data_IF_349779236667
#
_entry.id   IF_349779236667
#
_cell.length_a   1.000
_cell.length_b   1.000
_cell.length_c   1.000
_cell.angle_alpha   90.00
_cell.angle_beta   90.00
_cell.angle_gamma   90.00
#
_symmetry.space_group_name_H-M   'P 1'
#
loop_
_entity.id
_entity.type
_entity.pdbx_description
1 polymer ?
#
# COMPACT_ATOMS: atom_id res chain seq x y z
N UNK A 1 -0.31 8.44 20.40
CA UNK A 1 0.47 7.17 19.60
C UNK A 1 1.29 7.86 18.20
N UNK A 2 2.35 7.79 17.78
CA UNK A 2 3.05 8.08 17.19
C UNK A 2 2.05 7.84 15.59
N UNK A 3 2.27 8.85 15.31
CA UNK A 3 1.00 9.49 13.64
C UNK A 3 2.01 8.21 12.78
N UNK A 4 1.49 8.71 11.58
CA UNK A 4 2.14 7.98 10.11
C UNK A 4 2.88 8.70 9.50
N UNK A 5 4.07 9.15 10.56
CA UNK A 5 4.61 9.99 10.40
C UNK A 5 5.87 9.92 9.28
N UNK A 6 6.25 9.03 8.20
CA UNK A 6 7.08 8.49 7.50
C UNK A 6 5.92 7.74 6.47
N UNK A 7 5.80 8.06 5.41
CA UNK A 7 5.35 7.39 4.36
C UNK A 7 6.60 7.06 2.98
N UNK A 8 6.18 5.92 2.67
CA UNK A 8 7.22 5.21 1.89
C UNK A 8 6.42 5.19 0.00
N UNK A 9 6.68 5.82 -0.95
CA UNK A 9 6.26 6.03 -1.99
C UNK A 9 7.17 5.39 -3.29
N UNK A 10 7.18 4.22 -3.64
CA UNK A 10 7.90 3.30 -4.37
C UNK A 10 7.90 3.65 -5.53
N UNK A 11 8.89 3.94 -6.57
CA UNK A 11 8.84 4.24 -7.63
C UNK A 11 9.67 3.08 -8.80
N UNK A 12 8.68 2.12 -9.52
CA UNK A 12 9.48 1.26 -9.90
C UNK A 12 9.85 1.32 -11.88
N UNK A 13 9.17 2.58 -11.96
CA UNK A 13 9.85 2.87 -13.63
C UNK A 13 9.98 4.02 -13.29
N UNK A 14 9.67 5.08 -14.99
CA UNK A 14 9.88 6.27 -15.07
C UNK A 14 8.37 7.02 -14.99
N UNK A 15 7.60 6.29 -15.14
CA UNK A 15 5.94 6.74 -15.11
C UNK A 15 5.74 7.29 -14.17
N UNK A 16 5.08 8.75 -14.31
CA UNK A 16 4.57 9.80 -13.06
C UNK A 16 3.65 8.70 -12.36
N UNK A 17 4.01 8.24 -10.82
CA UNK A 17 2.86 7.77 -10.31
C UNK A 17 2.10 8.96 -9.13
N UNK A 18 1.10 9.77 -9.82
CA UNK A 18 0.51 11.15 -9.58
C UNK A 18 -0.33 10.25 -8.28
N UNK A 19 -1.24 8.96 -8.43
CA UNK A 19 -2.36 9.03 -7.57
C UNK A 19 -1.52 8.58 -6.02
N UNK A 20 -0.10 7.57 -6.19
CA UNK A 20 0.04 7.35 -4.98
C UNK A 20 0.95 8.53 -4.36
N UNK A 21 1.60 9.36 -5.57
CA UNK A 21 2.00 10.84 -4.40
C UNK A 21 0.81 11.57 -3.71
N UNK A 22 -0.27 11.79 -4.80
CA UNK A 22 -1.55 12.38 -3.77
C UNK A 22 -2.17 11.67 -2.94
N UNK A 23 -2.50 10.33 -2.69
CA UNK A 23 -2.51 9.93 -1.50
C UNK A 23 -2.14 9.64 -0.68
N UNK A 24 -0.37 9.77 -0.72
CA UNK A 24 0.56 9.88 0.46
C UNK A 24 0.13 11.68 1.13
N UNK A 25 0.18 12.39 0.30
CA UNK A 25 0.04 13.96 0.58
C UNK A 25 -1.13 14.08 1.32
N UNK A 26 -2.42 13.45 0.94
CA UNK A 26 -3.40 13.46 1.70
C UNK A 26 -3.28 12.83 3.24
N UNK A 27 -2.93 11.83 3.49
CA UNK A 27 -2.05 11.59 4.80
C UNK A 27 -1.06 12.40 5.74
N UNK A 28 -0.31 12.28 4.73
CA UNK A 28 1.00 13.64 5.22
C UNK A 28 0.24 14.70 6.05
N UNK A 29 -0.55 15.25 5.15
CA UNK A 29 -0.68 16.65 5.47
C UNK A 29 -1.71 17.05 7.47
N UNK A 30 -2.47 15.83 7.24
CA UNK A 30 -3.16 15.22 8.50
C UNK A 30 -1.80 14.99 9.61
N UNK A 31 -0.83 14.76 9.37
CA UNK A 31 -0.03 14.40 10.13
C UNK A 31 1.10 14.62 10.63
N UNK A 32 1.84 15.77 9.70
CA UNK A 32 2.60 16.77 9.68
C UNK A 32 3.95 15.57 9.26
N UNK A 33 3.81 14.99 8.00
CA UNK A 33 4.82 13.46 7.61
C UNK A 33 5.55 13.76 6.71
N UNK A 34 6.74 13.05 6.52
CA UNK A 34 7.73 12.80 5.56
C UNK A 34 7.14 12.12 4.53
N UNK A 35 7.60 12.47 3.28
CA UNK A 35 6.83 11.36 1.91
C UNK A 35 8.09 10.83 1.38
N UNK A 36 9.04 9.66 1.10
CA UNK A 36 10.45 9.30 0.81
C UNK A 36 9.89 8.48 -0.40
N UNK A 37 10.39 9.42 -2.14
CA UNK A 37 10.07 8.76 -3.11
C UNK A 37 10.89 7.45 -2.67
N UNK A 38 11.55 6.70 -3.94
CA UNK A 38 12.36 5.50 -3.95
C UNK A 38 12.57 4.67 -4.80
N UNK A 39 13.56 4.78 -5.80
CA UNK A 39 13.97 4.05 -6.88
C UNK A 39 14.88 2.67 -6.57
N UNK A 40 14.70 1.31 -6.76
CA UNK A 40 15.38 0.40 -6.80
C UNK A 40 15.65 0.38 -8.16
N UNK A 41 17.81 0.88 -8.46
CA UNK A 41 18.08 0.52 -9.54
C UNK A 41 18.43 -1.18 -9.67
N UNK A 42 18.15 -1.71 -10.63
CA UNK A 42 18.54 -3.34 -11.31
C UNK A 42 19.82 -3.10 -11.36
N UNK A 43 20.98 -4.29 -10.43
CA UNK A 43 21.66 -4.33 -11.03
C UNK A 43 21.92 -5.56 -11.43
N UNK A 44 22.75 -5.93 -12.49
CA UNK A 44 22.91 -7.39 -12.80
C UNK A 44 23.57 -8.24 -11.89
N UNK A 45 23.25 -9.25 -11.47
CA UNK A 45 23.64 -10.07 -11.16
C UNK A 45 24.70 -10.59 -10.80
N UNK A 46 25.33 -10.70 -10.33
CA UNK A 46 26.95 -11.46 -10.21
C UNK A 46 26.47 -13.21 -10.23
N UNK A 47 26.47 -13.53 -11.62
CA UNK A 47 26.79 -15.21 -11.54
C UNK A 47 27.97 -15.37 -11.35
N UNK A 48 28.23 -16.26 -9.85
CA UNK A 48 29.08 -16.69 -9.32
C UNK A 48 28.60 -18.09 -9.87
N UNK A 49 29.12 -18.26 -10.71
CA UNK A 49 28.88 -19.84 -11.69
C UNK A 49 30.31 -19.98 -12.60
N UNK A 50 30.55 -21.19 -13.73
CA UNK A 50 31.79 -21.06 -13.99
C UNK A 50 31.27 -20.87 -15.62
N UNK A 51 32.31 -19.67 -15.89
CA UNK A 51 32.52 -19.31 -17.65
C UNK A 51 31.48 -18.53 -18.15
N UNK A 52 30.26 -18.04 -17.81
CA UNK A 52 29.84 -16.75 -18.36
C UNK A 52 30.34 -14.93 -17.95
N UNK A 53 31.07 -14.77 -18.59
CA UNK A 53 32.16 -13.43 -18.12
C UNK A 53 30.84 -12.51 -19.50
N UNK A 54 29.93 -12.00 -18.94
CA UNK A 54 29.44 -10.72 -19.49
C UNK A 54 30.45 -9.61 -20.26
N UNK A 55 30.01 -9.40 -21.59
CA UNK A 55 31.20 -8.70 -22.41
C UNK A 55 31.07 -7.15 -21.53
N UNK A 56 32.46 -6.16 -21.44
CA UNK A 56 32.51 -4.92 -20.69
C UNK A 56 31.57 -3.99 -21.24
N UNK A 57 31.51 -4.04 -22.54
CA UNK A 57 30.53 -2.72 -23.00
C UNK A 57 29.14 -2.80 -22.85
N UNK A 58 28.84 -4.44 -22.79
CA UNK A 58 27.46 -5.17 -22.07
C UNK A 58 26.83 -4.44 -20.72
N UNK A 59 27.59 -4.45 -19.82
CA UNK A 59 28.21 -3.87 -18.26
C UNK A 59 27.94 -2.31 -18.39
N UNK A 60 28.92 -1.99 -19.38
CA UNK A 60 28.49 -0.28 -18.86
C UNK A 60 27.48 -0.02 -19.43
N UNK A 61 26.84 -0.33 -20.38
CA UNK A 61 25.64 0.06 -21.15
C UNK A 61 24.70 -0.12 -20.34
N UNK A 62 24.52 -1.16 -19.49
CA UNK A 62 23.46 -1.51 -18.24
C UNK A 62 23.57 -0.77 -17.44
N UNK A 63 24.58 -0.86 -16.77
CA UNK A 63 24.94 0.44 -15.41
C UNK A 63 24.49 2.12 -15.92
N UNK A 64 24.72 2.43 -16.91
CA UNK A 64 24.09 3.79 -17.75
C UNK A 64 22.83 3.49 -17.90
N UNK A 65 21.99 2.65 -18.59
CA UNK A 65 20.24 2.55 -18.86
C UNK A 65 19.96 2.62 -17.16
N UNK A 66 20.54 2.11 -16.18
CA UNK A 66 19.89 2.17 -14.92
C UNK A 66 20.39 2.98 -14.34
N UNK A 67 21.23 4.51 -14.57
CA UNK A 67 21.66 5.53 -14.09
C UNK A 67 20.81 6.82 -14.90
N UNK A 68 20.14 6.41 -16.00
CA UNK A 68 19.23 7.46 -16.50
C UNK A 68 18.02 6.84 -16.01
N UNK A 69 17.72 6.04 -15.62
CA UNK A 69 16.23 5.21 -15.60
C UNK A 69 15.91 5.98 -14.08
N UNK A 70 16.55 6.25 -13.13
CA UNK A 70 16.80 6.20 -11.94
C UNK A 70 16.86 7.83 -11.64
N UNK A 71 17.23 8.81 -12.85
CA UNK A 71 17.53 9.75 -12.77
C UNK A 71 16.06 10.69 -13.07
N UNK A 72 15.31 9.76 -14.67
CA UNK A 72 14.10 10.13 -15.12
C UNK A 72 12.81 9.85 -13.92
N UNK A 73 13.05 8.75 -13.14
CA UNK A 73 12.56 8.02 -11.85
C UNK A 73 12.35 9.34 -10.72
N UNK A 74 13.44 9.98 -10.57
CA UNK A 74 13.86 11.39 -9.64
C UNK A 74 13.25 12.49 -10.05
N UNK A 75 13.30 13.00 -10.97
CA UNK A 75 12.44 14.19 -12.01
C UNK A 75 11.28 14.19 -12.14
N UNK A 76 10.65 13.04 -12.22
CA UNK A 76 9.30 12.65 -12.58
C UNK A 76 8.56 12.98 -10.51
N UNK A 77 9.61 11.89 -9.74
CA UNK A 77 8.85 12.37 -8.28
C UNK A 77 8.78 13.89 -8.16
N UNK A 78 9.82 14.57 -8.22
CA UNK A 78 10.25 16.34 -7.81
C UNK A 78 9.89 17.01 -8.56
N UNK A 79 9.25 16.55 -9.83
CA UNK A 79 8.16 17.36 -10.73
C UNK A 79 6.46 16.71 -10.04
N UNK A 80 6.02 15.91 -10.04
CA UNK A 80 5.13 15.74 -8.41
C UNK A 80 4.83 16.50 -7.59
N UNK A 81 5.84 16.10 -6.88
CA UNK A 81 6.29 17.27 -5.12
C UNK A 81 6.24 18.60 -5.46
N UNK A 82 7.06 19.06 -6.40
CA UNK A 82 6.90 20.57 -6.68
C UNK A 82 5.17 20.99 -7.49
N UNK A 83 4.49 20.28 -8.16
CA UNK A 83 2.96 20.40 -8.86
C UNK A 83 1.95 20.47 -7.35
N UNK A 84 2.49 19.61 -6.48
CA UNK A 84 1.84 19.57 -5.37
C UNK A 84 1.77 20.68 -3.84
N UNK A 85 2.88 21.55 -4.45
CA UNK A 85 3.48 22.11 -3.29
C UNK A 85 3.89 21.88 -2.10
N UNK A 86 4.62 20.54 -2.66
CA UNK A 86 4.94 19.69 -1.17
C UNK A 86 6.49 19.83 -1.38
N UNK A 87 7.37 20.45 -0.40
CA UNK A 87 8.47 21.15 0.04
C UNK A 87 9.45 19.74 0.12
N UNK A 88 10.54 20.00 -0.96
CA UNK A 88 11.95 19.68 -0.26
C UNK A 88 12.21 19.61 1.17
N UNK A 89 13.01 18.39 1.39
CA UNK A 89 13.27 18.19 3.00
C UNK A 89 14.07 16.98 3.41
N UNK A 90 14.74 17.13 4.69
CA UNK A 90 15.16 16.06 5.29
C UNK A 90 13.92 14.98 6.40
N UNK A 91 14.54 14.10 6.26
CA UNK A 91 13.90 12.89 7.35
C UNK A 91 13.42 13.66 8.51
N UNK A 92 14.66 14.39 9.06
CA UNK A 92 14.50 14.69 10.65
C UNK A 92 13.78 16.43 10.87
N UNK A 93 13.19 16.54 9.49
CA UNK A 93 12.77 18.23 9.45
C UNK A 93 10.84 17.97 9.62
N UNK A 94 10.96 19.05 10.31
CA UNK A 94 9.27 19.31 10.74
C UNK A 94 8.45 19.77 9.39
N UNK A 95 7.07 19.24 9.68
CA UNK A 95 6.09 19.55 8.97
C UNK A 95 5.65 18.71 7.54
N UNK A 96 4.70 18.82 6.80
CA UNK A 96 5.07 18.00 5.46
C UNK A 96 6.09 18.20 4.38
N UNK A 97 6.64 17.43 4.42
CA UNK A 97 8.01 17.51 3.08
C UNK A 97 8.19 16.25 2.45
N UNK A 98 8.98 16.37 1.50
CA UNK A 98 9.30 14.92 0.96
C UNK A 98 11.13 15.08 0.72
N UNK A 99 10.92 14.00 0.42
CA UNK A 99 12.58 13.38 -0.14
C UNK A 99 12.79 11.85 -1.11
N UNK A 100 13.92 11.89 -1.90
CA UNK A 100 13.98 10.85 -2.60
C UNK A 100 15.65 10.13 -2.32
N UNK A 101 15.40 8.73 -2.46
CA UNK A 101 16.19 7.54 -2.23
C UNK A 101 16.62 6.98 -3.71
N UNK A 102 17.66 6.61 -4.10
CA UNK A 102 18.19 5.36 -4.93
C UNK A 102 18.76 4.63 -4.27
N UNK A 103 18.12 3.43 -4.48
CA UNK A 103 18.81 2.19 -3.98
C UNK A 103 19.43 1.34 -5.02
N UNK A 104 20.08 0.48 -4.68
CA UNK A 104 20.89 -0.36 -5.46
C UNK A 104 20.87 -1.68 -4.80
N UNK A 105 20.16 -2.54 -6.35
CA UNK A 105 20.28 -3.81 -6.51
C UNK A 105 19.95 -4.93 -6.31
N UNK A 106 18.22 -4.50 -5.58
CA UNK A 106 17.67 -5.84 -5.28
C UNK A 106 16.25 -5.39 -5.81
N UNK A 107 16.09 -4.88 -6.81
CA UNK A 107 14.69 -4.48 -7.44
C UNK A 107 13.52 -4.63 -6.49
N UNK A 108 12.21 -5.12 -6.09
CA UNK A 108 11.27 -5.17 -5.72
C UNK A 108 11.38 -5.16 -3.66
N UNK A 109 11.89 -6.66 -3.66
CA UNK A 109 12.31 -7.09 -2.46
C UNK A 109 13.12 -6.08 -1.68
N UNK A 110 14.19 -5.71 -2.18
CA UNK A 110 14.95 -4.05 -1.44
C UNK A 110 13.96 -2.74 -1.17
N UNK A 111 12.88 -2.90 -2.22
CA UNK A 111 11.93 -1.92 -1.34
C UNK A 111 11.12 -2.36 -0.38
N UNK A 112 10.89 -3.50 -0.59
CA UNK A 112 10.23 -3.89 0.52
C UNK A 112 10.95 -4.07 2.32
N UNK A 113 11.97 -4.76 2.16
CA UNK A 113 13.32 -4.38 2.89
C UNK A 113 13.08 -2.77 3.70
N UNK A 114 13.66 -2.32 2.67
CA UNK A 114 13.53 -0.71 2.87
C UNK A 114 12.45 0.18 3.74
N UNK A 115 10.99 -0.72 3.50
CA UNK A 115 9.88 -0.22 3.79
C UNK A 115 10.03 -0.53 5.09
N UNK A 116 10.53 -1.39 5.85
CA UNK A 116 10.47 -1.78 7.50
C UNK A 116 10.72 -0.52 8.25
N UNK A 117 11.23 0.75 7.48
CA UNK A 117 12.29 2.17 8.33
C UNK A 117 10.59 2.48 8.19
N UNK A 118 9.46 2.37 7.64
CA UNK A 118 8.37 3.60 7.40
C UNK A 118 7.31 3.33 8.17
N UNK A 119 6.01 3.64 8.43
CA UNK A 119 4.89 3.56 9.15
C UNK A 119 3.81 3.41 7.80
N UNK A 120 4.18 3.35 6.85
CA UNK A 120 3.23 3.12 5.36
C UNK A 120 4.06 3.05 4.40
N UNK A 121 3.51 2.20 4.03
CA UNK A 121 4.23 1.98 1.75
C UNK A 121 2.48 2.79 1.00
N UNK A 122 2.78 3.58 0.02
CA UNK A 122 1.76 3.90 -0.86
C UNK A 122 2.29 3.66 -1.96
N UNK A 123 1.22 2.35 -2.78
CA UNK A 123 1.48 1.97 -3.93
C UNK A 123 0.56 1.92 -4.67
N UNK A 124 0.51 2.93 -6.02
CA UNK A 124 -0.27 2.60 -7.03
C UNK A 124 -0.33 0.92 -7.85
N UNK A 125 -1.45 0.82 -7.72
CA UNK A 125 -1.79 -0.29 -8.40
C UNK A 125 -2.52 -0.25 -10.31
N UNK A 126 -1.66 -0.31 -10.85
CA UNK A 126 -1.85 -0.24 -12.40
C UNK A 126 -2.42 -0.79 -12.88
N UNK A 127 -3.82 -1.03 -13.65
CA UNK A 127 -4.55 -1.71 -14.16
C UNK A 127 -5.06 -2.10 -15.51
N UNK A 128 -3.73 -1.24 -16.10
CA UNK A 128 -4.09 -0.41 -17.50
C UNK A 128 -2.46 -1.37 -17.62
N UNK A 129 -1.95 -1.98 -17.34
CA UNK A 129 -0.33 -2.75 -17.66
C UNK A 129 1.06 -1.34 -17.94
N UNK A 130 0.83 -0.17 -17.51
CA UNK A 130 1.51 0.78 -17.78
C UNK A 130 2.80 0.11 -16.78
N UNK A 131 2.73 -0.17 -15.78
CA UNK A 131 3.31 -0.87 -14.79
C UNK A 131 3.62 -2.44 -14.56
N UNK A 132 4.31 -3.26 -14.88
CA UNK A 132 4.25 -4.41 -14.76
C UNK A 132 4.66 -4.66 -14.09
N UNK A 133 5.36 -4.57 -12.84
CA UNK A 133 6.14 -5.17 -11.98
C UNK A 133 5.53 -4.39 -10.65
N UNK A 134 4.43 -3.76 -10.65
CA UNK A 134 3.76 -3.49 -9.57
C UNK A 134 3.05 -4.63 -8.50
N UNK A 135 2.86 -5.35 -8.86
CA UNK A 135 2.56 -6.25 -8.05
C UNK A 135 3.74 -7.48 -7.44
N UNK A 136 4.46 -7.37 -7.72
CA UNK A 136 6.25 -7.88 -7.53
C UNK A 136 6.30 -6.87 -6.50
N UNK A 137 6.27 -5.41 -6.38
CA UNK A 137 6.42 -4.59 -5.21
C UNK A 137 5.28 -4.57 -4.41
N UNK A 138 4.09 -5.23 -4.89
CA UNK A 138 3.28 -5.04 -3.75
C UNK A 138 2.96 -6.36 -2.85
N UNK A 139 3.72 -7.31 -3.27
CA UNK A 139 4.32 -8.94 -3.13
C UNK A 139 5.50 -8.32 -2.39
N UNK A 140 6.20 -7.55 -2.26
CA UNK A 140 7.41 -7.30 -1.68
C UNK A 140 7.68 -6.60 -0.21
N UNK A 141 6.56 -5.64 -0.90
CA UNK A 141 6.15 -4.52 0.73
C UNK A 141 5.17 -5.14 1.53
N UNK A 142 4.05 -6.49 1.11
CA UNK A 142 3.16 -6.73 2.13
C UNK A 142 4.29 -8.34 3.04
N UNK A 143 4.71 -8.46 2.13
CA UNK A 143 5.84 -9.79 2.81
C UNK A 143 7.07 -9.25 3.54
N UNK A 144 8.20 -8.20 3.27
CA UNK A 144 9.39 -8.15 3.62
C UNK A 144 9.14 -7.33 5.23
N UNK A 145 8.28 -6.07 4.54
CA UNK A 145 8.02 -4.84 5.66
C UNK A 145 7.79 -4.77 6.94
N UNK A 146 6.72 -5.95 6.76
CA UNK A 146 6.29 -6.00 8.29
C UNK A 146 5.44 -5.04 8.82
N UNK A 147 4.68 -3.86 7.07
CA UNK A 147 4.60 -2.45 7.64
C UNK A 147 3.45 -2.47 6.56
N UNK A 148 2.24 -1.73 7.06
CA UNK A 148 0.84 -1.59 5.98
C UNK A 148 1.07 -1.29 4.61
N UNK A 149 0.70 -1.54 3.76
CA UNK A 149 0.96 -1.11 2.73
C UNK A 149 -0.71 -0.64 2.01
N UNK A 150 -0.61 0.88 1.85
CA UNK A 150 -2.13 1.31 0.86
C UNK A 150 -2.01 1.49 -0.42
N UNK A 151 -2.96 0.50 -1.15
CA UNK A 151 -2.87 0.06 -2.40
C UNK A 151 -4.05 1.49 -3.18
N UNK A 152 -3.82 2.23 -4.08
CA UNK A 152 -4.36 3.16 -4.66
C UNK A 152 -4.68 2.89 -6.12
N UNK A 153 -5.59 3.33 -6.75
CA UNK A 153 -5.68 3.55 -7.96
C UNK A 153 -6.00 4.69 -8.53
N UNK A 154 -5.93 4.92 -10.19
CA UNK A 154 -6.06 6.45 -10.48
C UNK A 154 -6.91 7.21 -10.36
N UNK A 155 -8.02 6.88 -9.47
CA UNK A 155 -9.19 7.41 -8.91
C UNK A 155 -9.11 7.92 -7.42
N UNK A 156 -8.52 9.14 -6.85
CA UNK A 156 -8.45 9.10 -5.04
C UNK A 156 -9.61 10.31 -4.83
N UNK A 157 -10.39 9.33 -3.85
CA UNK A 157 -11.19 9.78 -3.29
C UNK A 157 -10.57 11.51 -2.46
N UNK A 158 -11.25 12.63 -2.32
CA UNK A 158 -10.51 13.93 -1.93
C UNK A 158 -10.40 13.75 -0.30
N UNK A 159 -10.52 12.63 0.42
CA UNK A 159 -10.25 12.18 1.90
C UNK A 159 -10.06 10.71 2.02
N UNK A 160 -9.12 10.31 2.82
CA UNK A 160 -8.70 8.71 2.86
C UNK A 160 -8.80 8.84 4.47
N UNK A 161 -9.65 8.15 4.58
CA UNK A 161 -10.06 7.74 6.59
C UNK A 161 -10.84 8.60 7.02
N UNK A 162 -11.88 9.16 6.43
CA UNK A 162 -13.50 9.98 6.64
C UNK A 162 -14.71 8.68 6.96
N UNK A 163 -14.51 8.00 6.08
CA UNK A 163 -15.28 6.95 5.99
C UNK A 163 -15.02 5.83 6.04
N UNK A 164 -14.47 4.83 6.82
CA UNK A 164 -13.70 3.38 6.93
C UNK A 164 -14.51 2.35 7.22
N UNK A 165 -14.23 1.38 6.23
CA UNK A 165 -15.05 0.02 6.04
C UNK A 165 -13.80 -0.76 6.42
N UNK A 166 -13.98 -1.84 7.27
CA UNK A 166 -13.37 -2.92 7.81
C UNK A 166 -13.68 -4.12 7.59
N UNK A 167 -13.05 -4.52 6.44
CA UNK A 167 -13.17 -5.94 5.92
C UNK A 167 -13.12 -7.12 6.68
N UNK A 168 -13.67 -7.19 8.07
CA UNK A 168 -13.60 -7.99 9.12
C UNK A 168 -13.36 -9.63 9.23
N UNK A 169 -12.90 -10.59 8.82
CA UNK A 169 -12.68 -11.59 9.05
C UNK A 169 -12.15 -13.02 9.71
N UNK A 170 -11.99 -12.02 10.71
CA UNK A 170 -11.66 -12.73 12.35
C UNK A 170 -10.15 -13.58 12.28
N UNK A 171 -9.31 -12.88 11.52
CA UNK A 171 -7.82 -13.04 11.09
C UNK A 171 -6.55 -12.51 11.83
N UNK A 172 -5.66 -12.77 11.44
CA UNK A 172 -4.25 -11.99 12.67
C UNK A 172 -4.16 -11.00 11.87
N UNK A 173 -3.85 -11.25 10.07
CA UNK A 173 -4.24 -9.88 9.38
C UNK A 173 -4.56 -8.58 9.34
N UNK A 174 -5.93 -8.96 9.48
CA UNK A 174 -7.00 -8.20 9.67
C UNK A 174 -6.55 -7.53 10.69
N UNK A 175 -6.30 -7.81 12.26
CA UNK A 175 -5.85 -7.38 13.35
C UNK A 175 -4.94 -6.69 13.56
N UNK A 176 -4.13 -7.04 12.66
CA UNK A 176 -2.78 -5.68 12.18
C UNK A 176 -3.19 -4.83 11.26
N UNK A 177 -3.72 -5.25 10.13
CA UNK A 177 -4.64 -4.06 9.58
C UNK A 177 -5.04 -2.70 10.54
N UNK A 178 -5.77 -3.14 10.91
CA UNK A 178 -6.76 -2.47 12.15
C UNK A 178 -5.77 -1.51 12.74
N UNK A 179 -4.74 -2.39 13.35
CA UNK A 179 -4.12 -1.74 14.54
C UNK A 179 -3.04 -0.87 14.10
N UNK A 180 -2.20 -0.69 12.40
CA UNK A 180 -1.71 0.25 11.92
C UNK A 180 -2.26 0.95 11.58
N UNK A 181 -3.65 0.52 11.14
CA UNK A 181 -4.85 2.14 10.54
C UNK A 181 -4.99 3.06 11.80
N UNK A 182 -4.96 2.59 13.19
CA UNK A 182 -5.15 3.36 13.84
C UNK A 182 -5.15 4.89 13.99
N UNK A 183 -3.71 5.46 13.67
CA UNK A 183 -4.02 6.76 13.46
C UNK A 183 -5.18 7.24 12.21
N UNK A 184 -5.67 6.69 11.37
CA UNK A 184 -6.98 6.51 10.82
C UNK A 184 -8.11 6.91 11.16
N UNK A 185 -8.61 5.59 12.07
CA UNK A 185 -9.21 5.40 12.71
C UNK A 185 -9.75 6.43 13.93
N UNK A 186 -8.73 7.54 14.54
CA UNK A 186 -8.76 8.41 15.20
C UNK A 186 -9.38 9.43 14.79
N UNK A 187 -9.31 9.72 13.93
CA UNK A 187 -9.92 10.87 12.66
C UNK A 187 -11.10 10.69 12.27
N UNK A 188 -11.36 9.50 11.97
CA UNK A 188 -12.58 9.20 10.73
C UNK A 188 -14.00 9.45 11.72
N UNK A 189 -14.92 9.74 10.53
CA UNK A 189 -16.19 10.10 11.15
C UNK A 189 -17.34 8.92 11.24
N UNK A 190 -17.16 7.51 10.35
CA UNK A 190 -17.95 6.84 9.99
C UNK A 190 -16.96 5.40 10.05
N UNK A 191 -16.73 4.17 11.01
CA UNK A 191 -16.29 3.08 10.88
C UNK A 191 -17.66 2.35 10.44
N UNK A 192 -17.84 1.29 9.43
CA UNK A 192 -18.34 0.04 9.58
C UNK A 192 -17.38 -1.07 9.32
N UNK A 193 -17.73 -1.75 10.48
CA UNK A 193 -17.03 -3.35 10.27
C UNK A 193 -17.84 -4.33 9.49
N UNK A 194 -17.74 -4.84 8.49
CA UNK A 194 -18.13 -5.49 8.19
C UNK A 194 -17.70 -7.25 7.73
N UNK A 195 -18.30 -8.21 8.08
CA UNK A 195 -17.90 -9.43 8.11
C UNK A 195 -18.79 -9.89 6.67
N UNK A 196 -18.35 -11.03 6.04
CA UNK A 196 -19.30 -11.29 4.94
C UNK A 196 -19.07 -13.26 5.12
N UNK A 197 -20.19 -13.65 5.22
CA UNK A 197 -20.67 -14.94 5.02
C UNK A 197 -19.47 -15.94 4.74
N UNK A 198 -18.95 -16.37 4.25
CA UNK A 198 -18.05 -17.83 3.88
C UNK A 198 -16.74 -16.90 3.78
N UNK A 199 -16.37 -16.00 4.22
CA UNK A 199 -15.36 -15.03 4.12
C UNK A 199 -14.04 -15.16 5.17
N UNK A 200 -15.24 -15.77 6.81
CA UNK A 200 -14.44 -15.73 7.57
C UNK A 200 -13.46 -16.74 8.04
N UNK A 201 -12.52 -16.56 8.97
CA UNK A 201 -11.71 -17.77 9.74
C UNK A 201 -11.69 -18.21 11.27
N UNK A 202 -11.41 -18.80 11.77
CA UNK A 202 -11.02 -18.81 13.05
C UNK A 202 -10.87 -17.63 14.06
N UNK A 203 -11.62 -17.21 14.64
CA UNK A 203 -11.47 -15.81 15.36
C UNK A 203 -12.04 -15.34 15.85
N UNK A 204 -12.48 -14.06 16.77
CA UNK A 204 -13.31 -13.06 16.86
C UNK A 204 -14.70 -12.50 15.94
N UNK A 205 -15.88 -12.58 16.38
CA UNK A 205 -16.79 -12.37 15.26
C UNK A 205 -16.87 -10.93 14.90
N UNK A 206 -17.93 -10.14 14.67
CA UNK A 206 -17.64 -8.79 13.87
C UNK A 206 -18.55 -7.87 15.43
N UNK A 207 -19.08 -8.87 15.90
CA UNK A 207 -19.84 -7.97 17.12
C UNK A 207 -19.02 -7.68 18.33
N UNK A 208 -17.82 -8.23 18.55
CA UNK A 208 -16.89 -8.42 19.57
C UNK A 208 -15.95 -7.13 19.38
N UNK A 209 -15.37 -7.27 17.85
CA UNK A 209 -14.49 -6.27 17.62
C UNK A 209 -14.82 -4.84 17.52
N UNK A 210 -16.55 -5.09 17.36
CA UNK A 210 -17.21 -4.01 16.73
C UNK A 210 -17.17 -2.95 18.28
N UNK A 211 -17.70 -4.10 19.54
CA UNK A 211 -17.69 -3.36 20.89
C UNK A 211 -16.10 -2.97 21.22
N UNK A 212 -15.66 -3.67 21.00
CA UNK A 212 -14.27 -3.53 21.82
C UNK A 212 -13.77 -1.86 21.03
N UNK A 213 -13.75 -1.58 19.81
CA UNK A 213 -13.91 -0.60 19.07
C UNK A 213 -14.54 0.99 19.26
N UNK A 214 -15.89 0.52 19.86
CA UNK A 214 -16.68 1.47 20.64
C UNK A 214 -16.02 1.79 22.02
N UNK A 215 -15.89 0.62 22.73
CA UNK A 215 -14.95 1.13 23.82
C UNK A 215 -13.71 1.51 23.76
N UNK A 216 -13.42 1.45 22.98
CA UNK A 216 -12.12 2.93 22.30
C UNK A 216 -12.79 4.06 22.18
N UNK A 217 -13.81 4.39 21.99
CA UNK A 217 -14.49 5.54 21.72
C UNK A 217 -14.56 5.85 20.38
N UNK A 218 -14.33 5.33 19.67
CA UNK A 218 -14.51 4.90 17.72
C UNK A 218 -16.33 4.98 17.73
N UNK A 219 -16.57 5.96 16.54
CA UNK A 219 -17.88 5.61 16.14
C UNK A 219 -18.03 4.49 15.17
N UNK A 220 -18.83 3.58 15.37
CA UNK A 220 -18.09 2.48 15.01
C UNK A 220 -19.88 1.49 14.65
N UNK A 221 -20.36 0.79 13.39
CA UNK A 221 -21.19 -0.12 13.39
C UNK A 221 -20.61 -1.35 12.78
N UNK A 222 -21.32 -2.70 13.00
CA UNK A 222 -21.11 -3.87 12.41
C UNK A 222 -22.39 -4.07 11.47
N UNK A 223 -22.11 -4.77 10.54
CA UNK A 223 -22.71 -5.80 9.63
C UNK A 223 -22.32 -7.11 9.20
N UNK A 224 -22.97 -7.65 9.24
CA UNK A 224 -23.18 -8.39 8.35
C UNK A 224 -23.63 -8.47 6.81
N UNK A 225 -22.93 -9.81 6.10
CA UNK A 225 -23.69 -9.26 4.18
C UNK A 225 -23.29 -10.81 4.08
N UNK A 226 -23.91 -10.99 3.36
CA UNK A 226 -24.81 -12.64 2.60
C UNK A 226 -23.50 -12.31 1.30
N UNK A 227 -23.06 -13.68 0.47
CA UNK A 227 -22.35 -13.84 -0.39
C UNK A 227 -23.22 -14.55 -1.20
N UNK A 228 -24.65 -14.95 -1.00
CA UNK A 228 -25.26 -15.24 -2.43
C UNK A 228 -25.55 -15.18 -3.14
N UNK A 229 -24.91 -15.75 -4.19
CA UNK A 229 -24.41 -15.50 -5.98
C UNK A 229 -23.57 -14.44 -6.16
N UNK A 230 -22.58 -14.46 -5.14
CA UNK A 230 -21.64 -12.99 -5.20
C UNK A 230 -20.29 -13.61 -4.72
N UNK A 231 -19.09 -13.14 -4.87
CA UNK A 231 -18.67 -13.66 -4.29
C UNK A 231 -17.49 -12.56 -3.04
N UNK A 232 -17.39 -12.93 -1.72
CA UNK A 232 -16.96 -12.30 -0.83
C UNK A 232 -16.02 -11.00 -1.30
N UNK A 233 -14.98 -10.65 -1.96
CA UNK A 233 -14.72 -9.78 -2.51
C UNK A 233 -15.61 -8.52 -3.14
N UNK A 234 -16.48 -8.89 -3.62
CA UNK A 234 -17.76 -8.21 -4.85
C UNK A 234 -18.52 -7.64 -3.72
N UNK A 235 -19.16 -8.67 -2.51
CA UNK A 235 -19.64 -8.46 -1.75
C UNK A 235 -18.84 -7.22 -0.57
N UNK A 236 -17.67 -7.51 -0.48
CA UNK A 236 -16.82 -6.11 0.31
C UNK A 236 -16.66 -5.01 -0.60
N UNK A 237 -16.84 -5.00 -1.78
CA UNK A 237 -16.81 -3.63 -3.06
C UNK A 237 -18.23 -3.07 -2.57
N UNK A 238 -19.11 -3.86 -2.97
CA UNK A 238 -20.51 -3.37 -2.85
C UNK A 238 -20.77 -2.68 -2.08
N UNK A 239 -20.31 -3.69 -0.30
CA UNK A 239 -20.97 -2.86 0.96
C UNK A 239 -20.05 -1.51 0.93
N UNK A 240 -18.62 -1.34 0.49
CA UNK A 240 -17.77 0.04 0.42
C UNK A 240 -18.44 0.90 -0.27
N UNK A 241 -19.14 0.78 -1.44
CA UNK A 241 -19.46 1.81 -2.25
C UNK A 241 -21.36 2.16 -1.88
N UNK A 242 -22.13 1.11 -1.06
CA UNK A 242 -22.95 1.62 -0.26
C UNK A 242 -23.14 2.13 1.22
N UNK A 243 -21.77 2.22 1.56
CA UNK A 243 -21.41 2.68 3.02
C UNK A 243 -20.52 4.07 2.50
N UNK A 244 -20.00 4.46 1.49
CA UNK A 244 -19.98 6.09 0.79
C UNK A 244 -18.01 5.71 1.47
N UNK A 245 -17.54 4.31 1.56
CA UNK A 245 -16.34 3.59 2.43
C UNK A 245 -15.30 5.34 0.72
N UNK A 246 -14.41 5.75 1.92
CA UNK A 246 -13.03 6.50 1.06
C UNK A 246 -11.93 5.64 1.60
N UNK A 247 -11.68 4.39 2.64
CA UNK A 247 -10.69 3.50 2.63
C UNK A 247 -11.42 2.41 3.29
N UNK A 248 -10.71 1.16 2.87
CA UNK A 248 -11.12 -0.10 2.84
C UNK A 248 -9.77 -0.02 4.12
N UNK A 249 -10.09 -1.32 5.05
CA UNK A 249 -9.10 -1.53 6.08
C UNK A 249 -9.30 -3.37 5.77
N UNK A 250 -8.04 -4.23 5.27
CA UNK A 250 -8.43 -5.50 5.66
C UNK A 250 -6.83 -6.47 5.37
N UNK A 251 -6.66 -7.53 5.87
CA UNK A 251 -5.37 -8.59 5.91
C UNK A 251 -5.85 -8.81 4.86
N UNK A 252 -4.30 -9.02 4.25
CA UNK A 252 -4.16 -9.77 2.95
C UNK A 252 -3.33 -11.13 3.17
N UNK A 253 -4.21 -12.39 2.61
CA UNK A 253 -3.08 -13.68 2.19
C UNK A 253 -3.20 -14.49 3.06
N UNK A 254 -4.48 -14.75 4.34
CA UNK A 254 -4.95 -15.55 5.69
C UNK A 254 -4.88 -17.04 4.88
N UNK A 255 -4.78 -17.54 3.87
CA UNK A 255 -5.18 -18.84 3.57
C UNK A 255 -4.32 -19.56 2.25
N UNK A 256 -3.28 -18.48 1.76
CA UNK A 256 -2.15 -19.49 1.21
C UNK A 256 -0.53 -18.70 1.77
N UNK A 257 0.04 -19.65 1.84
CA UNK A 257 1.86 -19.36 2.23
C UNK A 257 2.49 -19.32 0.75
N UNK A 258 1.41 -19.43 0.19
CA UNK A 258 2.59 -19.62 -1.59
C UNK A 258 2.50 -18.21 -2.30
N UNK A 259 3.52 -17.97 -2.04
CA UNK A 259 4.08 -16.59 -3.14
C UNK A 259 3.63 -17.09 -3.89
N UNK A 260 3.50 -17.66 -5.14
CA UNK A 260 3.09 -17.85 -6.22
C UNK A 260 1.86 -17.55 -6.97
N UNK A 261 0.77 -17.42 -5.74
CA UNK A 261 -0.70 -17.41 -6.22
C UNK A 261 -1.29 -15.75 -5.21
N UNK A 262 -0.30 -14.97 -5.54
CA UNK A 262 -0.17 -13.39 -4.61
C UNK A 262 -1.91 -13.10 -4.93
N UNK A 263 -2.47 -13.11 -6.04
CA UNK A 263 -3.68 -12.35 -6.31
C UNK A 263 -4.99 -13.11 -6.99
N UNK A 264 -5.23 -14.28 -5.85
CA UNK A 264 -6.17 -14.99 -5.78
C UNK A 264 -7.41 -14.93 -5.09
N UNK A 265 -8.35 -15.19 -5.41
CA UNK A 265 -9.41 -15.03 -3.77
C UNK A 265 -9.84 -13.44 -3.20
N UNK A 266 -10.82 -13.52 -2.35
CA UNK A 266 -11.31 -11.80 -2.31
C UNK A 266 -10.37 -10.76 -2.30
N UNK A 267 -9.41 -11.19 -2.45
CA UNK A 267 -7.82 -10.44 -2.52
C UNK A 267 -8.09 -9.45 -3.67
N UNK A 268 -7.76 -10.07 -4.42
CA UNK A 268 -7.46 -10.34 -6.17
C UNK A 268 -8.90 -8.83 -6.78
N UNK A 269 -10.38 -9.47 -6.27
CA UNK A 269 -11.35 -9.10 -6.54
C UNK A 269 -11.36 -7.61 -5.91
N UNK A 270 -11.25 -7.51 -4.61
CA UNK A 270 -10.45 -5.85 -4.00
C UNK A 270 -9.82 -5.13 -5.01
N UNK A 271 -8.55 -5.94 -4.90
CA UNK A 271 -7.69 -5.18 -5.82
C UNK A 271 -7.70 -4.80 -7.86
N UNK A 272 -8.97 -5.32 -8.30
CA UNK A 272 -9.81 -5.11 -8.98
C UNK A 272 -10.30 -4.59 -9.75
N UNK A 273 -11.31 -4.56 -8.34
CA UNK A 273 -12.90 -3.70 -8.31
C UNK A 273 -13.05 -2.45 -7.04
N UNK A 274 -12.37 -2.08 -6.36
CA UNK A 274 -12.25 -1.58 -5.11
C UNK A 274 -12.04 0.05 -5.98
N UNK A 275 -13.22 0.61 -5.69
CA UNK A 275 -13.12 2.03 -5.69
C UNK A 275 -12.47 3.16 -4.80
N UNK A 276 -11.86 2.69 -3.57
CA UNK A 276 -11.26 3.85 -3.46
C UNK A 276 -10.10 3.09 -2.38
N UNK A 277 -9.37 3.58 -2.09
CA UNK A 277 -7.77 2.85 -1.42
C UNK A 277 -8.22 2.07 -0.26
N UNK A 278 -7.26 0.91 -0.46
CA UNK A 278 -7.26 -0.16 0.49
C UNK A 278 -5.92 -0.15 1.14
N UNK A 279 -6.03 -0.41 2.94
CA UNK A 279 -4.80 -0.83 3.38
C UNK A 279 -5.04 -1.97 3.89
N UNK A 280 -3.76 -2.80 3.10
CA UNK A 280 -2.97 -4.02 3.47
C UNK A 280 -2.12 -4.39 4.88
N UNK A 281 -2.20 -5.47 5.53
CA UNK A 281 -1.36 -6.06 6.19
C UNK A 281 -1.23 -7.78 5.89
N UNK A 282 -0.11 -8.08 6.27
CA UNK A 282 0.60 -9.52 6.50
C UNK A 282 0.95 -10.17 7.43
#
# INVERSE_FOLDING_TARGET
MPGLRTILVPFNNTQPNAAAVDAAKRIAEAEGAYIEGAYSRQVLPIIAGEGITLPGDYLAAFEEEGREQATLAREAFESLIAERGIPLGSLEGEGLRAGWTEMMGTGPEGLGEYARAFGISVLHRDLVGRDIDWKSTAEALLFESGRPLLLVSDEIPQTIGRRILVAWNGSTETARALSAARPLLARSEAIQVLSVEGGMVSGPDVELITAHLRASGFKVQSKMADSTGTTVGQAIVSEAKDFDADLIIKGAFTRSRLRQLVFGGPTSEIFNHAVCPVILCH
#
